data_IF_226526786845
#
_entry.id   IF_226526786845
#
_cell.length_a   1.000
_cell.length_b   1.000
_cell.length_c   1.000
_cell.angle_alpha   90.00
_cell.angle_beta   90.00
_cell.angle_gamma   90.00
#
_symmetry.space_group_name_H-M   'P 1'
#
loop_
_entity.id
_entity.type
_entity.pdbx_description
1 polymer ?
#
# COMPACT_ATOMS: atom_id res chain seq x y z
N UNK A 1 10.79 26.17 16.46
CA UNK A 1 9.23 25.36 16.70
C UNK A 1 9.37 24.18 15.52
N UNK A 2 9.27 22.87 16.69
CA UNK A 2 8.94 22.18 15.72
C UNK A 2 7.66 22.23 14.89
N UNK A 3 7.90 21.65 13.55
CA UNK A 3 7.03 21.67 12.28
C UNK A 3 5.99 20.22 12.81
N UNK A 4 4.74 20.60 12.61
CA UNK A 4 3.66 19.47 13.23
C UNK A 4 3.85 18.64 12.25
N UNK A 5 3.46 17.16 12.98
CA UNK A 5 3.77 16.09 11.45
C UNK A 5 2.77 16.19 10.48
N UNK A 6 3.59 15.99 9.77
CA UNK A 6 2.05 16.33 8.09
C UNK A 6 0.95 15.74 8.19
N UNK A 7 1.01 14.27 8.99
CA UNK A 7 -0.35 13.84 9.57
C UNK A 7 0.22 12.86 10.71
N UNK A 8 -1.11 12.74 11.42
CA UNK A 8 -1.08 11.94 13.01
C UNK A 8 -1.94 10.72 12.66
N UNK A 9 -0.98 9.40 12.36
CA UNK A 9 -2.09 8.18 12.82
C UNK A 9 -1.73 7.25 13.86
N UNK A 10 -2.71 7.05 14.03
CA UNK A 10 -2.92 6.02 15.38
C UNK A 10 -2.74 4.60 14.96
N UNK A 11 -1.57 3.63 16.09
CA UNK A 11 -1.87 1.98 15.91
C UNK A 11 -3.07 1.53 16.04
N UNK A 12 -3.39 0.97 14.87
CA UNK A 12 -4.38 -0.25 14.67
C UNK A 12 -5.44 0.91 13.33
N UNK A 13 -5.48 1.91 12.84
CA UNK A 13 -6.18 2.27 12.21
C UNK A 13 -5.72 1.56 10.47
N UNK A 14 -6.77 1.43 9.75
CA UNK A 14 -6.49 0.53 9.03
C UNK A 14 -6.99 1.56 7.44
N UNK A 15 -6.00 1.61 6.71
CA UNK A 15 -6.12 2.60 5.48
C UNK A 15 -6.18 1.28 4.34
N UNK A 16 -6.93 1.67 3.32
CA UNK A 16 -7.27 1.47 1.81
C UNK A 16 -6.05 2.50 0.82
N UNK A 17 -5.25 1.46 0.22
CA UNK A 17 -4.56 2.17 -0.56
C UNK A 17 -4.85 1.81 -1.80
N UNK A 18 -5.00 2.81 -3.03
CA UNK A 18 -5.63 2.44 -4.51
C UNK A 18 -4.66 1.80 -5.29
N UNK A 19 -5.10 0.68 -5.97
CA UNK A 19 -3.90 -0.09 -7.01
C UNK A 19 -4.15 0.32 -8.33
N UNK A 20 -4.81 1.41 -8.61
CA UNK A 20 -4.75 2.13 -9.78
C UNK A 20 -4.11 3.26 -9.85
N UNK A 21 -3.46 3.80 -8.94
CA UNK A 21 -2.85 5.25 -9.07
C UNK A 21 -1.79 5.25 -8.99
N UNK A 22 -0.69 3.96 -9.23
CA UNK A 22 0.80 3.75 -9.58
C UNK A 22 1.53 4.95 -10.54
N UNK A 23 0.85 5.20 -11.38
CA UNK A 23 1.02 6.20 -12.59
C UNK A 23 1.05 7.56 -12.43
N UNK A 24 0.15 8.15 -10.91
CA UNK A 24 -0.09 9.01 -10.66
C UNK A 24 0.73 10.22 -9.94
N UNK A 25 1.93 11.19 -10.18
CA UNK A 25 2.41 12.03 -9.05
C UNK A 25 2.10 11.69 -7.54
N UNK A 26 3.14 11.32 -6.86
CA UNK A 26 3.30 10.96 -5.52
C UNK A 26 2.53 12.38 -4.76
N UNK A 27 2.77 13.72 -5.19
CA UNK A 27 2.37 15.24 -4.53
C UNK A 27 0.99 15.32 -4.80
N UNK A 28 0.33 14.59 -5.91
CA UNK A 28 -0.81 14.86 -6.00
C UNK A 28 -2.12 14.53 -4.88
N UNK A 29 -2.96 15.33 -4.27
CA UNK A 29 -3.83 15.74 -3.81
C UNK A 29 -5.26 14.88 -4.15
N UNK A 30 -6.21 13.98 -3.37
CA UNK A 30 -6.99 12.97 -3.80
C UNK A 30 -8.20 13.76 -3.56
N UNK A 31 -8.96 14.08 -4.01
CA UNK A 31 -10.80 14.51 -3.68
C UNK A 31 -11.54 13.18 -3.20
N UNK A 32 -12.28 13.07 -2.70
CA UNK A 32 -13.31 12.04 -2.50
C UNK A 32 -13.96 11.29 -3.41
N UNK A 33 -14.53 11.72 -4.41
CA UNK A 33 -15.14 11.96 -5.75
C UNK A 33 -13.98 10.96 -6.65
N UNK A 34 -13.01 11.02 -6.52
CA UNK A 34 -11.93 10.34 -7.71
C UNK A 34 -11.89 8.55 -7.29
N UNK A 35 -12.35 8.51 -5.90
CA UNK A 35 -12.44 7.09 -5.53
C UNK A 35 -13.85 6.37 -5.44
N UNK A 36 -14.64 7.24 -6.10
CA UNK A 36 -16.62 6.64 -6.67
C UNK A 36 -16.29 5.29 -7.52
N UNK A 37 -17.29 4.60 -6.88
CA UNK A 37 -17.16 3.21 -8.20
C UNK A 37 -16.13 2.48 -8.50
N UNK A 38 -15.00 2.48 -7.92
CA UNK A 38 -14.19 2.15 -7.88
C UNK A 38 -14.10 0.58 -7.66
N UNK A 39 -15.04 0.00 -6.78
CA UNK A 39 -15.25 -1.18 -6.65
C UNK A 39 -13.88 -2.02 -5.71
N UNK A 40 -13.33 -3.35 -6.36
CA UNK A 40 -12.70 -4.34 -5.50
C UNK A 40 -11.25 -3.71 -6.17
N UNK A 41 -10.78 -2.61 -6.29
CA UNK A 41 -9.38 -1.35 -6.41
C UNK A 41 -8.56 -1.52 -5.62
N UNK A 42 -8.90 -1.65 -3.98
CA UNK A 42 -7.93 -1.29 -3.13
C UNK A 42 -7.42 -2.66 -2.47
N UNK A 43 -6.06 -2.73 -1.70
CA UNK A 43 -5.43 -3.16 -0.92
C UNK A 43 -5.44 -2.30 0.47
N UNK A 44 -5.16 -2.81 1.66
CA UNK A 44 -5.23 -2.71 2.99
C UNK A 44 -3.80 -2.24 3.74
N UNK A 45 -3.87 -1.45 4.75
CA UNK A 45 -2.46 -1.74 5.38
C UNK A 45 -3.11 -1.54 6.66
N UNK A 46 -2.54 -1.96 7.95
CA UNK A 46 -2.56 -1.78 9.23
C UNK A 46 -1.76 -0.78 9.51
N UNK A 47 -1.78 0.49 10.66
CA UNK A 47 -1.18 1.19 10.83
C UNK A 47 -0.25 0.41 12.18
N UNK A 48 0.71 -0.08 12.14
CA UNK A 48 1.78 -0.67 13.67
C UNK A 48 2.38 0.79 14.74
N UNK A 49 3.03 1.43 13.95
CA UNK A 49 3.52 2.24 14.90
C UNK A 49 4.08 3.29 13.65
N UNK A 50 3.58 4.72 14.61
CA UNK A 50 4.29 5.75 13.70
C UNK A 50 5.23 6.42 14.84
N UNK A 51 6.80 6.05 14.06
CA UNK A 51 7.85 6.64 14.20
C UNK A 51 8.66 8.02 13.83
N UNK A 52 7.21 8.79 13.67
CA UNK A 52 7.22 10.23 13.28
C UNK A 52 8.55 10.00 12.38
N UNK A 53 9.57 11.18 12.23
CA UNK A 53 10.62 11.42 11.29
C UNK A 53 11.31 10.26 10.62
N UNK A 54 11.07 9.11 11.46
CA UNK A 54 11.71 7.88 10.77
C UNK A 54 10.56 6.96 9.72
N UNK A 55 9.21 7.73 10.02
CA UNK A 55 8.16 6.69 9.34
C UNK A 55 7.80 5.99 9.51
N UNK A 56 6.31 5.46 9.40
CA UNK A 56 5.15 4.61 9.78
C UNK A 56 5.19 3.36 9.52
N UNK A 57 5.57 2.24 10.82
CA UNK A 57 5.22 1.07 10.32
C UNK A 57 4.56 0.16 10.25
N UNK A 58 4.03 -0.09 8.60
CA UNK A 58 2.65 -1.19 8.74
C UNK A 58 2.96 -2.22 8.21
N UNK A 59 1.52 -2.97 8.57
CA UNK A 59 1.74 -4.19 7.60
C UNK A 59 0.34 -3.86 6.41
N UNK A 60 0.85 -5.06 5.25
CA UNK A 60 0.12 -4.79 3.92
C UNK A 60 -0.89 -5.79 4.00
N UNK A 61 -2.05 -6.46 4.13
CA UNK A 61 -2.70 -7.57 3.78
C UNK A 61 -2.69 -7.90 2.30
N UNK A 62 -2.92 -9.16 2.31
CA UNK A 62 -3.31 -10.34 1.18
C UNK A 62 -4.85 -10.48 0.54
N UNK A 63 -5.45 -8.79 0.78
CA UNK A 63 -6.58 -8.72 1.20
C UNK A 63 -7.51 -7.40 -0.16
N UNK A 64 -7.95 -7.77 -0.93
CA UNK A 64 -8.43 -7.11 -2.15
C UNK A 64 -10.23 -6.76 -2.11
N UNK A 65 -10.41 -5.13 -2.04
CA UNK A 65 -11.76 -4.85 -1.69
C UNK A 65 -12.51 -3.30 -1.96
N UNK A 66 -13.40 -3.02 -1.80
CA UNK A 66 -14.03 -1.65 -1.42
C UNK A 66 -13.66 -1.21 -0.34
N UNK A 67 -13.92 -0.20 -0.54
CA UNK A 67 -13.95 0.96 0.90
C UNK A 67 -14.73 0.91 1.93
N UNK A 68 -15.61 0.04 1.63
CA UNK A 68 -16.35 -0.50 1.99
C UNK A 68 -16.69 -1.96 3.07
N UNK A 69 -15.01 -2.81 2.36
CA UNK A 69 -14.26 -3.93 3.17
C UNK A 69 -14.32 -3.89 4.86
N UNK A 70 -15.01 -5.07 5.41
CA UNK A 70 -15.07 -5.47 6.24
C UNK A 70 -13.46 -5.39 7.29
N UNK A 71 -13.37 -4.46 8.15
CA UNK A 71 -12.05 -4.44 8.90
C UNK A 71 -11.50 -5.84 9.11
N UNK A 72 -12.61 -6.61 9.73
CA UNK A 72 -12.19 -8.27 10.35
C UNK A 72 -11.67 -9.13 9.05
N UNK A 73 -12.32 -8.93 8.30
CA UNK A 73 -12.12 -9.58 6.92
C UNK A 73 -10.56 -9.17 6.09
N UNK A 74 -10.48 -8.01 6.54
CA UNK A 74 -8.81 -7.24 5.95
C UNK A 74 -7.79 -7.91 6.78
N UNK A 75 -7.99 -7.57 8.44
CA UNK A 75 -7.20 -8.27 9.50
C UNK A 75 -6.99 -9.52 9.56
N UNK A 76 -7.70 -10.34 9.45
CA UNK A 76 -7.84 -11.94 9.28
C UNK A 76 -6.90 -12.70 7.79
N UNK A 77 -6.60 -11.62 6.88
CA UNK A 77 -6.56 -12.23 5.76
C UNK A 77 -4.44 -12.23 6.45
N UNK A 78 -3.75 -13.18 5.79
CA UNK A 78 -2.30 -12.64 5.22
C UNK A 78 -1.41 -12.03 5.22
N UNK A 79 -0.31 -11.28 5.60
CA UNK A 79 0.57 -10.10 5.06
C UNK A 79 1.20 -10.77 3.83
N UNK A 80 0.62 -9.83 2.88
CA UNK A 80 1.53 -9.67 1.71
C UNK A 80 3.18 -9.95 1.74
N UNK A 81 3.53 -9.31 2.39
CA UNK A 81 5.01 -9.51 2.17
C UNK A 81 5.62 -8.82 4.16
N UNK A 82 6.64 -8.59 4.79
CA UNK A 82 6.96 -8.48 6.44
C UNK A 82 6.67 -7.04 5.74
N UNK A 83 6.54 -6.67 7.44
CA UNK A 83 6.30 -4.92 7.80
C UNK A 83 7.50 -4.04 7.07
N UNK A 84 6.65 -2.83 6.95
CA UNK A 84 7.71 -2.17 6.03
C UNK A 84 7.11 -0.69 6.26
N UNK A 85 8.27 0.25 6.30
CA UNK A 85 8.14 1.80 6.68
C UNK A 85 7.89 2.36 5.34
N UNK A 86 6.77 3.55 5.70
CA UNK A 86 5.82 4.58 4.64
C UNK A 86 6.28 5.54 5.03
N UNK A 87 5.98 6.64 4.25
CA UNK A 87 5.75 7.88 4.70
C UNK A 87 4.47 8.22 4.88
N UNK A 88 4.19 8.99 5.70
CA UNK A 88 2.79 9.64 5.85
C UNK A 88 2.54 10.53 4.62
N UNK A 89 2.51 10.30 3.12
CA UNK A 89 2.15 11.13 2.40
C UNK A 89 1.03 11.06 1.57
N UNK A 90 0.85 9.62 1.23
CA UNK A 90 -0.49 8.81 0.42
C UNK A 90 -1.34 9.44 1.66
N UNK A 91 -1.47 9.29 3.01
CA UNK A 91 -2.52 9.64 4.01
C UNK A 91 -2.79 11.39 3.73
N UNK A 92 -1.59 11.69 4.00
CA UNK A 92 -1.90 13.67 4.09
C UNK A 92 -2.35 13.77 2.68
N UNK A 93 -1.76 13.48 1.55
CA UNK A 93 -2.51 13.87 0.50
C UNK A 93 -3.94 13.31 0.15
N UNK A 94 -4.53 12.49 0.89
CA UNK A 94 -5.87 11.93 0.77
C UNK A 94 -5.36 10.88 -0.50
N UNK A 95 -4.86 10.35 -0.67
CA UNK A 95 -3.94 9.48 -1.93
C UNK A 95 -5.18 8.28 -1.37
N UNK A 96 -4.64 7.77 -0.15
CA UNK A 96 -4.83 6.28 0.95
C UNK A 96 -6.17 7.17 1.85
N UNK A 97 -7.15 6.14 2.05
CA UNK A 97 -8.00 5.89 2.36
C UNK A 97 -8.17 5.85 3.67
N UNK A 98 -8.98 6.22 4.79
CA UNK A 98 -8.76 5.63 6.19
C UNK A 98 -10.29 5.39 5.87
N UNK A 99 -10.49 3.75 6.28
CA UNK A 99 -11.41 3.06 6.24
C UNK A 99 -11.93 2.39 7.63
N UNK A 100 -11.18 2.34 8.66
CA UNK A 100 -11.85 2.21 10.26
C UNK A 100 -10.57 2.02 10.80
N UNK A 101 -10.59 1.30 12.00
CA UNK A 101 -9.67 0.98 13.13
C UNK A 101 -9.81 -0.11 13.65
N UNK A 102 -8.76 -0.92 14.35
CA UNK A 102 -9.00 -2.52 14.76
C UNK A 102 -8.99 -1.84 16.30
N UNK A 103 -10.16 -2.10 16.57
CA UNK A 103 -10.35 -1.83 18.66
C UNK A 103 -10.58 -3.33 18.93
N UNK A 104 -10.13 -3.83 20.13
CA UNK A 104 -9.02 -3.14 20.46
C UNK A 104 -7.49 -3.50 19.93
N UNK A 105 -6.62 -3.00 19.97
CA UNK A 105 -5.64 -3.17 19.15
C UNK A 105 -4.62 -3.26 19.95
N UNK A 106 -4.03 -4.71 19.96
CA UNK A 106 -2.57 -4.50 20.57
C UNK A 106 -1.54 -5.16 19.41
N UNK A 107 -0.71 -3.98 19.34
CA UNK A 107 0.29 -4.30 18.38
C UNK A 107 1.76 -5.70 18.51
N UNK A 108 1.17 -6.44 19.85
CA UNK A 108 1.85 -7.35 20.02
C UNK A 108 1.97 -8.65 19.71
N UNK A 109 0.61 -8.07 20.41
CA UNK A 109 -0.46 -10.00 20.29
C UNK A 109 -0.79 -9.66 18.40
N UNK A 110 -1.30 -8.71 17.48
CA UNK A 110 -2.23 -8.84 16.75
C UNK A 110 -0.79 -8.42 15.00
N UNK A 111 0.05 -8.28 15.78
CA UNK A 111 1.66 -7.52 14.81
C UNK A 111 2.75 -8.33 14.91
N UNK A 112 3.03 -9.32 15.95
CA UNK A 112 4.30 -9.51 17.10
C UNK A 112 5.19 -8.49 16.44
N UNK A 113 4.89 -7.34 16.97
CA UNK A 113 5.53 -6.18 16.89
C UNK A 113 7.35 -6.53 17.64
N UNK A 114 7.39 -6.76 18.70
CA UNK A 114 9.01 -7.61 19.07
C UNK A 114 9.69 -8.06 17.70
N UNK A 115 8.92 -9.10 17.01
CA UNK A 115 9.44 -9.46 16.26
C UNK A 115 10.10 -8.88 14.94
N UNK A 116 9.67 -7.91 14.93
CA UNK A 116 9.75 -7.32 13.49
C UNK A 116 11.04 -6.51 13.09
N UNK A 117 11.52 -7.25 12.31
CA UNK A 117 12.97 -6.86 11.87
C UNK A 117 12.76 -6.30 10.35
N UNK A 118 14.33 -5.32 10.22
CA UNK A 118 14.12 -3.98 9.21
C UNK A 118 15.51 -3.73 9.28
N UNK A 119 16.22 -4.10 8.19
CA UNK A 119 17.69 -3.82 7.39
C UNK A 119 18.13 -2.26 7.62
N UNK A 120 18.85 -1.49 8.49
CA UNK A 120 19.08 -0.17 8.21
C UNK A 120 20.92 0.01 7.32
N UNK A 121 20.69 1.09 6.38
CA UNK A 121 21.96 0.67 5.76
C UNK A 121 22.32 -0.04 4.50
N UNK A 122 21.53 -1.20 3.52
CA UNK A 122 21.77 -2.43 3.96
C UNK A 122 22.88 -2.84 2.69
N UNK A 123 23.59 -1.58 2.22
CA UNK A 123 24.87 -1.69 1.35
C UNK A 123 26.16 -1.24 1.54
N UNK A 124 26.27 -1.14 2.88
CA UNK A 124 27.61 -0.51 3.18
C UNK A 124 27.79 -0.98 4.88
N UNK A 125 27.55 -0.46 5.70
CA UNK A 125 27.42 -0.91 7.30
C UNK A 125 25.83 -1.51 7.31
N UNK A 126 25.68 -2.64 7.07
CA UNK A 126 24.19 -3.38 7.40
C UNK A 126 23.93 -3.36 9.11
N UNK A 127 22.73 -2.58 9.61
CA UNK A 127 21.73 -3.06 10.90
C UNK A 127 21.34 -3.23 10.94
N UNK A 128 20.11 -4.01 11.20
CA UNK A 128 19.14 -5.19 11.84
C UNK A 128 18.59 -4.30 12.92
N UNK A 129 17.52 -3.58 12.97
CA UNK A 129 16.50 -3.07 13.50
C UNK A 129 15.90 -3.86 14.07
N UNK A 130 15.42 -4.14 15.40
CA UNK A 130 14.05 -5.10 15.95
C UNK A 130 13.62 -4.16 17.28
N UNK A 131 12.28 -3.91 17.45
CA UNK A 131 12.28 -3.56 18.62
C UNK A 131 12.97 -2.35 19.30
N UNK A 132 13.39 -1.64 18.89
CA UNK A 132 14.42 0.02 18.82
C UNK A 132 15.81 -0.70 18.94
N UNK A 133 16.27 -2.11 19.44
CA UNK A 133 17.89 -2.43 19.03
C UNK A 133 17.96 -2.48 17.89
N UNK A 134 19.59 -2.17 17.32
CA UNK A 134 19.92 -1.94 16.22
C UNK A 134 21.03 -2.90 16.57
N UNK A 135 21.37 -4.03 15.44
CA UNK A 135 22.39 -4.80 15.76
C UNK A 135 23.43 -5.04 14.31
N UNK A 136 24.54 -4.67 14.44
CA UNK A 136 25.53 -5.20 13.41
C UNK A 136 25.42 -6.38 12.67
N UNK A 137 25.41 -6.30 11.23
CA UNK A 137 24.88 -7.80 10.73
C UNK A 137 25.72 -7.82 9.16
N UNK A 138 26.40 -8.81 8.56
CA UNK A 138 26.98 -8.65 7.35
C UNK A 138 26.12 -8.29 6.05
N UNK A 139 26.48 -8.29 4.99
CA UNK A 139 25.70 -8.29 4.04
C UNK A 139 25.15 -8.95 3.26
N UNK A 140 25.70 -10.21 3.26
CA UNK A 140 25.14 -11.49 2.74
C UNK A 140 23.70 -11.86 3.70
N UNK A 141 23.94 -11.70 4.89
CA UNK A 141 22.75 -11.27 5.82
C UNK A 141 21.66 -10.95 5.56
N UNK A 142 22.41 -9.24 5.66
CA UNK A 142 21.13 -8.45 4.94
C UNK A 142 19.98 -8.71 4.36
N UNK A 143 20.77 -9.43 2.79
CA UNK A 143 19.03 -10.09 1.96
C UNK A 143 18.63 -10.66 2.01
N UNK A 144 18.36 -11.45 3.07
CA UNK A 144 17.08 -12.20 3.87
C UNK A 144 15.65 -11.29 4.77
N UNK A 145 16.11 -10.28 4.92
CA UNK A 145 15.63 -9.08 5.61
C UNK A 145 14.72 -7.91 4.51
N UNK A 146 13.74 -7.76 4.73
CA UNK A 146 13.48 -6.84 4.33
C UNK A 146 13.95 -5.13 4.71
N UNK A 147 14.25 -4.01 3.98
CA UNK A 147 15.11 -2.97 3.94
C UNK A 147 14.31 -1.72 4.99
N UNK A 148 14.52 -1.12 5.74
CA UNK A 148 14.18 0.46 6.50
C UNK A 148 13.82 1.51 4.87
N UNK A 149 13.63 0.65 3.72
CA UNK A 149 13.31 1.77 2.99
C UNK A 149 11.88 2.35 3.35
N UNK A 150 12.01 3.71 3.26
CA UNK A 150 10.82 4.62 3.66
C UNK A 150 9.83 4.99 2.44
N UNK A 151 9.07 3.45 2.01
CA UNK A 151 8.17 3.58 0.82
C UNK A 151 7.40 4.92 0.64
N UNK A 152 7.69 5.34 -0.53
CA UNK A 152 6.82 6.64 -1.04
C UNK A 152 5.24 6.00 -1.83
N UNK A 153 4.17 6.83 -1.50
CA UNK A 153 3.09 6.41 -2.04
C UNK A 153 2.89 5.10 -3.02
N UNK A 154 3.47 5.57 -4.26
CA UNK A 154 3.32 5.37 -5.44
C UNK A 154 4.42 4.23 -5.91
N UNK A 155 5.50 3.98 -4.97
CA UNK A 155 6.45 2.53 -4.80
C UNK A 155 5.73 2.05 -4.46
N UNK A 156 4.65 2.02 -3.09
CA UNK A 156 4.21 0.93 -2.42
C UNK A 156 2.97 0.42 -2.96
N UNK A 157 2.42 1.13 -3.78
CA UNK A 157 1.54 0.74 -4.75
C UNK A 157 1.56 0.01 -5.41
N UNK A 158 3.35 0.49 -6.35
CA UNK A 158 3.39 -0.64 -7.69
C UNK A 158 3.99 -1.54 -6.69
N UNK A 159 4.62 -2.06 -5.80
CA UNK A 159 4.96 -3.54 -5.08
C UNK A 159 3.89 -3.97 -4.97
N UNK A 160 2.54 -3.71 -4.33
CA UNK A 160 1.49 -4.14 -3.88
C UNK A 160 0.55 -4.90 -5.26
N UNK A 161 0.60 -3.89 -6.23
CA UNK A 161 0.32 -4.32 -7.48
C UNK A 161 1.37 -5.76 -8.51
N UNK A 162 2.63 -5.41 -8.04
CA UNK A 162 2.99 -6.55 -8.41
C UNK A 162 3.26 -8.23 -7.48
N UNK A 163 3.21 -8.12 -6.12
CA UNK A 163 3.43 -8.51 -5.20
C UNK A 163 1.77 -9.54 -5.60
N UNK A 164 0.62 -8.95 -6.05
CA UNK A 164 -0.65 -9.58 -5.96
C UNK A 164 -0.99 -10.21 -7.17
N UNK A 165 0.11 -10.02 -8.39
CA UNK A 165 0.02 -10.53 -9.56
C UNK A 165 -0.91 -9.57 -10.47
N UNK A 166 -1.35 -8.60 -10.07
CA UNK A 166 -1.90 -8.07 -10.83
C UNK A 166 -1.12 -6.70 -12.05
N UNK A 167 -1.13 -6.56 -13.40
CA UNK A 167 -0.65 -6.34 -14.18
C UNK A 167 -0.52 -4.58 -13.98
N UNK A 168 0.15 -4.07 -13.80
CA UNK A 168 0.25 -2.39 -13.43
C UNK A 168 -0.58 -2.26 -14.93
N UNK A 169 -2.30 -1.10 -15.01
CA UNK A 169 -2.77 -0.82 -16.08
C UNK A 169 -1.52 0.03 -16.39
N UNK A 170 -0.26 0.18 -16.95
CA UNK A 170 0.05 1.12 -18.16
C UNK A 170 -0.85 1.39 -18.62
N UNK A 171 -1.13 2.50 -19.79
CA UNK A 171 -1.67 3.15 -20.79
C UNK A 171 -1.84 2.66 -21.93
N UNK A 172 -2.56 1.21 -21.79
CA UNK A 172 -2.12 0.00 -23.42
C UNK A 172 -4.01 0.35 -23.23
N UNK A 173 -5.09 0.10 -22.92
CA UNK A 173 -6.51 -0.05 -22.79
C UNK A 173 -7.21 0.59 -23.30
N UNK A 174 -6.69 1.25 -24.63
CA UNK A 174 -7.63 2.59 -25.51
C UNK A 174 -7.85 2.09 -27.04
N UNK A 175 -7.31 0.40 -27.20
CA UNK A 175 -7.80 0.06 -28.45
C UNK A 175 -7.84 -1.58 -28.30
N UNK A 176 -9.44 -1.88 -28.38
CA UNK A 176 -10.20 -2.80 -28.37
C UNK A 176 -11.63 -2.79 -28.34
N UNK A 177 -12.08 -2.09 -28.62
CA UNK A 177 -13.22 -1.19 -28.73
C UNK A 177 -14.40 -0.51 -30.51
N UNK A 178 -13.32 -1.43 -31.63
CA UNK A 178 -14.40 -0.93 -32.78
C UNK A 178 -14.60 -2.39 -33.08
N UNK A 179 -16.32 -2.32 -33.07
CA UNK A 179 -16.91 -3.84 -33.12
C UNK A 179 -17.23 -3.61 -35.22
N UNK A 180 -17.40 -4.59 -35.41
CA UNK A 180 -17.50 -4.61 -36.60
C UNK A 180 -18.52 -4.00 -36.88
N UNK A 181 -18.28 -3.90 -38.75
CA UNK A 181 -18.97 -2.75 -39.99
C UNK A 181 -20.09 -3.64 -39.51
N UNK A 182 -21.56 -2.75 -39.47
CA UNK A 182 -22.81 -3.09 -40.49
C UNK A 182 -22.59 -3.21 -42.02
N UNK A 183 -22.65 -4.56 -42.32
CA UNK A 183 -22.83 -4.69 -44.04
C UNK A 183 -24.28 -4.20 -44.22
N UNK A 184 -24.32 -3.36 -45.42
CA UNK A 184 -25.70 -2.90 -46.03
C UNK A 184 -26.13 -4.30 -47.28
N UNK A 185 -27.08 -4.93 -46.36
CA UNK A 185 -27.58 -6.06 -47.69
C UNK A 185 -28.65 -5.22 -47.79
N UNK A 186 -29.52 -4.55 -49.04
CA UNK A 186 -31.38 -4.61 -49.13
C UNK A 186 -30.77 -3.91 -50.67
N UNK A 187 -31.63 -4.36 -51.87
CA UNK A 187 -32.37 -4.93 -52.20
C UNK A 187 -32.16 -5.54 -53.84
N UNK A 188 -31.82 -7.28 -54.12
CA UNK A 188 -32.31 -7.43 -55.44
C UNK A 188 -33.96 -7.52 -56.00
N UNK A 189 -34.25 -6.83 -56.98
CA UNK A 189 -35.35 -7.47 -57.96
C UNK A 189 -36.58 -6.74 -57.97
N UNK A 190 -37.66 -6.90 -58.28
CA UNK A 190 -37.60 -7.04 -60.67
C UNK A 190 -37.31 -6.01 -61.36
#
# INVERSE_FOLDING_TARGET
MARPPLVQVEPGEVIAIPLFLTSEPVLTRFRADAFRDRGDEFAFCRVIEDRRGSGIIVEVFDHVGGLDAAIADVVAADRLFPPVAITGLGIHKRRWRRVGTCEPYDRERDSGYSTIQLVLSPYDRPRLWQDGVETPIDVETAKGYESWRVWSADHLETRIVEALGHPSSSAADRRRGTGPEPDRAVATAP
#
